data_IF_690100883570
#
_entry.id   IF_690100883570
#
_cell.length_a   1.000
_cell.length_b   1.000
_cell.length_c   1.000
_cell.angle_alpha   90.00
_cell.angle_beta   90.00
_cell.angle_gamma   90.00
#
_symmetry.space_group_name_H-M   'P 1'
#
loop_
_entity.id
_entity.type
_entity.pdbx_description
1 polymer ?
#
# COMPACT_ATOMS: atom_id res chain seq x y z
N UNK A 1 -9.40 -9.08 72.42
CA UNK A 1 -8.19 -8.76 72.25
C UNK A 1 -8.49 -9.52 70.75
N UNK A 2 -8.35 -8.23 69.56
CA UNK A 2 -8.20 -8.34 68.16
C UNK A 2 -7.34 -7.87 67.75
N UNK A 3 -6.28 -8.89 67.15
CA UNK A 3 -5.27 -8.30 66.15
C UNK A 3 -5.85 -8.02 65.01
N UNK A 4 -6.06 -6.98 64.33
CA UNK A 4 -6.06 -6.91 63.29
C UNK A 4 -4.68 -6.65 62.36
N UNK A 5 -4.77 -7.91 61.37
CA UNK A 5 -3.78 -7.67 60.69
C UNK A 5 -3.72 -6.75 59.06
N UNK A 6 -3.22 -5.74 59.06
CA UNK A 6 -2.74 -4.77 58.09
C UNK A 6 -2.03 -5.58 56.79
N UNK A 7 -3.27 -6.44 55.68
CA UNK A 7 -2.61 -6.40 54.70
C UNK A 7 -1.52 -5.21 53.70
N UNK A 8 -0.11 -5.44 53.90
CA UNK A 8 0.83 -4.01 52.92
C UNK A 8 0.25 -4.76 51.46
N UNK A 9 -0.05 -3.29 50.82
CA UNK A 9 -0.44 -3.40 49.58
C UNK A 9 1.27 -2.51 48.63
N UNK A 10 1.59 -4.09 48.40
CA UNK A 10 2.49 -4.18 47.43
C UNK A 10 3.02 -3.21 46.52
N UNK A 11 4.02 -2.57 45.85
CA UNK A 11 3.80 -1.42 45.27
C UNK A 11 3.47 -1.39 43.76
N UNK A 12 2.34 -1.33 42.94
CA UNK A 12 2.04 -1.13 41.20
C UNK A 12 2.93 -1.31 40.32
N UNK A 13 2.95 -2.17 39.75
CA UNK A 13 4.06 -2.04 39.22
C UNK A 13 4.03 -0.81 37.79
N UNK A 14 4.79 -0.33 37.73
CA UNK A 14 4.93 0.95 36.66
C UNK A 14 4.51 0.76 35.29
N UNK A 15 3.97 1.69 34.80
CA UNK A 15 3.47 1.12 32.98
C UNK A 15 4.78 1.33 32.39
N UNK A 16 5.22 0.21 31.52
CA UNK A 16 6.21 -0.45 30.78
C UNK A 16 6.35 0.99 29.93
N UNK A 17 7.40 1.53 30.09
CA UNK A 17 7.58 2.47 28.86
C UNK A 17 7.76 2.41 27.58
N UNK A 18 6.60 2.92 26.37
CA UNK A 18 6.48 2.47 25.22
C UNK A 18 8.18 2.83 24.62
N UNK A 19 8.55 2.03 24.00
CA UNK A 19 10.04 2.66 23.37
C UNK A 19 9.36 3.61 22.29
N UNK A 20 10.63 3.89 21.80
CA UNK A 20 10.12 5.13 21.11
C UNK A 20 9.93 4.43 19.57
N UNK A 21 8.97 4.97 18.99
CA UNK A 21 8.93 3.75 17.66
C UNK A 21 9.76 3.96 17.05
N UNK A 22 9.92 2.16 16.68
CA UNK A 22 11.57 2.04 15.46
C UNK A 22 10.58 2.27 13.98
N UNK A 23 11.86 3.29 13.42
CA UNK A 23 11.00 3.92 12.22
C UNK A 23 11.11 3.10 11.57
N UNK A 24 9.76 3.05 10.65
CA UNK A 24 9.30 2.42 9.47
C UNK A 24 10.25 2.25 8.56
N UNK A 25 10.55 1.07 8.04
CA UNK A 25 11.95 0.65 7.12
C UNK A 25 11.22 -0.02 5.86
N UNK A 26 11.41 0.69 4.58
CA UNK A 26 11.11 0.01 3.55
C UNK A 26 12.30 -1.13 2.36
N UNK A 27 12.07 -2.23 2.41
CA UNK A 27 12.95 -3.08 1.22
C UNK A 27 12.13 -3.51 0.53
N UNK A 28 13.02 -4.05 -0.83
CA UNK A 28 12.25 -4.96 -1.86
C UNK A 28 11.74 -6.54 -0.82
N UNK A 29 10.33 -7.00 -1.64
CA UNK A 29 9.71 -8.52 -1.03
C UNK A 29 11.01 -9.62 -1.74
N UNK A 30 10.77 -10.58 -0.89
CA UNK A 30 12.03 -11.39 -2.05
C UNK A 30 10.58 -12.44 -1.83
N UNK A 31 11.16 -13.45 -2.64
CA UNK A 31 10.45 -14.53 -2.60
C UNK A 31 9.66 -15.43 -1.69
N UNK A 32 10.54 -15.61 -0.27
CA UNK A 32 10.63 -16.06 1.14
C UNK A 32 8.94 -15.16 1.48
N UNK A 33 9.05 -14.20 1.46
CA UNK A 33 8.25 -13.44 2.17
C UNK A 33 6.62 -14.04 1.71
N UNK A 34 6.55 -14.53 0.84
CA UNK A 34 5.67 -14.47 0.01
C UNK A 34 4.23 -14.88 1.23
N UNK A 35 4.36 -16.34 1.70
CA UNK A 35 3.52 -16.77 2.34
C UNK A 35 3.18 -15.70 3.78
N UNK A 36 3.82 -15.04 4.10
CA UNK A 36 3.95 -14.31 5.13
C UNK A 36 2.71 -12.99 4.87
N UNK A 37 3.18 -12.76 3.43
CA UNK A 37 2.64 -11.38 2.42
C UNK A 37 1.00 -11.77 2.35
N UNK A 38 0.76 -13.28 2.02
CA UNK A 38 -0.43 -13.53 1.51
C UNK A 38 -1.40 -13.77 3.30
N UNK A 39 -0.55 -14.30 4.16
CA UNK A 39 -1.75 -14.47 5.29
C UNK A 39 -1.94 -12.93 6.06
N UNK A 40 -1.17 -11.98 5.84
CA UNK A 40 -1.50 -10.50 6.46
C UNK A 40 -2.40 -9.86 5.62
N UNK A 41 -2.24 -10.00 4.12
CA UNK A 41 -3.22 -8.96 3.57
C UNK A 41 -4.80 -9.80 3.83
N UNK A 42 -4.75 -11.13 3.57
CA UNK A 42 -5.86 -11.56 3.57
C UNK A 42 -6.68 -11.40 5.46
N UNK A 43 -5.44 -11.45 6.50
CA UNK A 43 -6.22 -11.35 7.46
C UNK A 43 -6.58 -9.49 7.78
N UNK A 44 -5.68 -8.43 6.77
CA UNK A 44 -6.18 -6.72 6.88
C UNK A 44 -7.54 -6.77 5.94
N UNK A 45 -8.24 -7.98 5.15
CA UNK A 45 -8.90 -7.52 4.19
C UNK A 45 -10.44 -8.18 4.70
N UNK A 46 -10.51 -8.08 6.31
CA UNK A 46 -11.16 -8.81 6.82
C UNK A 46 -12.02 -9.74 6.11
N UNK A 47 -11.23 -11.01 6.18
CA UNK A 47 -12.06 -12.30 5.58
C UNK A 47 -12.24 -12.46 3.60
N UNK A 48 -11.84 -11.25 3.36
CA UNK A 48 -11.95 -11.72 1.65
C UNK A 48 -10.72 -12.09 1.32
N UNK A 49 -10.32 -13.37 0.66
CA UNK A 49 -9.07 -13.59 0.48
C UNK A 49 -8.34 -12.69 -0.89
N UNK A 50 -8.10 -12.18 -0.33
CA UNK A 50 -7.60 -10.88 -1.67
C UNK A 50 -5.98 -11.30 -1.85
N UNK A 51 -5.14 -12.57 -1.53
CA UNK A 51 -3.95 -13.20 -1.52
C UNK A 51 -3.85 -13.61 -2.87
N UNK A 52 -5.19 -14.00 -3.30
CA UNK A 52 -4.93 -14.43 -5.06
C UNK A 52 -5.06 -13.59 -5.86
N UNK A 53 -5.29 -12.50 -5.97
CA UNK A 53 -4.54 -11.32 -6.80
C UNK A 53 -2.87 -11.07 -6.13
N UNK A 54 -2.06 -11.65 -5.75
CA UNK A 54 -0.52 -11.77 -5.50
C UNK A 54 0.19 -12.99 -5.41
N UNK A 55 0.17 -13.65 -6.96
CA UNK A 55 0.88 -14.57 -7.02
C UNK A 55 2.36 -14.27 -6.90
N UNK A 56 2.35 -15.45 -6.69
CA UNK A 56 3.55 -15.46 -6.45
C UNK A 56 5.26 -15.42 -7.39
N UNK A 57 4.58 -15.36 -8.62
CA UNK A 57 5.20 -14.86 -9.43
C UNK A 57 5.39 -12.95 -9.58
N UNK A 58 4.97 -11.99 -8.62
CA UNK A 58 5.41 -11.19 -8.35
C UNK A 58 6.57 -11.10 -7.58
N UNK A 59 6.55 -11.64 -6.44
CA UNK A 59 7.88 -11.71 -5.66
C UNK A 59 9.23 -12.35 -6.24
N UNK A 60 8.79 -13.10 -7.26
CA UNK A 60 9.88 -14.16 -8.05
C UNK A 60 10.57 -12.82 -9.14
N UNK A 61 9.41 -12.17 -10.11
CA UNK A 61 9.93 -11.84 -11.25
C UNK A 61 10.06 -9.91 -11.24
N UNK A 62 9.21 -9.54 -10.19
CA UNK A 62 9.18 -7.90 -9.83
C UNK A 62 9.49 -7.49 -8.14
N UNK A 63 10.34 -8.60 -7.81
CA UNK A 63 10.97 -8.02 -6.81
C UNK A 63 11.22 -6.82 -6.35
N UNK A 64 12.22 -6.31 -7.07
CA UNK A 64 12.61 -4.88 -7.45
C UNK A 64 11.62 -3.56 -6.87
N UNK A 65 10.24 -3.91 -7.59
CA UNK A 65 9.24 -2.96 -7.60
C UNK A 65 8.05 -3.47 -6.46
N UNK A 66 8.44 -4.79 -5.86
CA UNK A 66 7.70 -5.18 -4.50
C UNK A 66 8.10 -4.65 -3.49
N UNK A 67 7.68 -4.00 -2.67
CA UNK A 67 8.01 -3.36 -1.51
C UNK A 67 7.50 -4.25 -0.77
N UNK A 68 7.90 -4.35 0.40
CA UNK A 68 7.15 -4.29 2.24
C UNK A 68 7.58 -2.91 3.23
N UNK A 69 6.79 -2.96 3.47
CA UNK A 69 7.42 -1.84 4.80
C UNK A 69 7.31 -2.53 6.39
N UNK A 70 7.95 -2.08 6.89
CA UNK A 70 8.61 -2.89 8.26
C UNK A 70 8.45 -1.78 9.06
N UNK A 71 7.06 -2.14 10.26
CA UNK A 71 7.39 -1.47 11.11
C UNK A 71 8.11 -2.30 12.79
N UNK A 72 8.92 -2.27 13.41
CA UNK A 72 9.77 -3.12 14.46
C UNK A 72 9.86 -4.24 13.87
N UNK A 73 10.21 -4.54 12.85
CA UNK A 73 10.39 -5.92 12.37
C UNK A 73 9.22 -6.45 11.87
N UNK A 74 7.77 -6.11 12.19
CA UNK A 74 6.52 -6.93 12.03
C UNK A 74 5.97 -5.85 10.59
N UNK A 75 5.67 -7.09 9.63
CA UNK A 75 5.06 -6.39 8.21
C UNK A 75 3.61 -5.19 8.70
N UNK A 76 3.75 -4.45 8.17
CA UNK A 76 3.19 -2.91 8.41
C UNK A 76 2.17 -2.39 7.11
N UNK A 77 3.06 -2.81 5.98
CA UNK A 77 2.45 -2.50 4.74
C UNK A 77 2.83 -3.29 3.51
N UNK A 78 2.23 -3.36 2.13
CA UNK A 78 2.67 -3.89 1.00
C UNK A 78 2.26 -3.19 -0.19
N UNK A 79 3.49 -2.88 -0.71
CA UNK A 79 3.12 -2.76 -2.44
C UNK A 79 3.96 -3.49 -3.82
N UNK A 80 2.90 -3.82 -4.91
CA UNK A 80 3.37 -4.79 -5.68
C UNK A 80 3.10 -3.85 -7.15
N UNK A 81 4.19 -3.74 -7.35
CA UNK A 81 3.94 -3.15 -8.88
C UNK A 81 5.56 -3.76 -10.01
N UNK A 82 4.85 -3.23 -10.71
CA UNK A 82 6.13 -3.42 -12.18
C UNK A 82 6.12 -2.47 -12.83
N UNK A 83 7.39 -2.64 -13.93
CA UNK A 83 7.70 -1.80 -15.43
C UNK A 83 7.09 -2.10 -16.38
N UNK A 84 5.86 -1.77 -17.26
CA UNK A 84 5.25 -2.50 -18.05
C UNK A 84 6.43 -2.60 -19.13
N UNK A 85 6.26 -4.33 -19.70
CA UNK A 85 6.67 -4.38 -20.82
C UNK A 85 6.61 -4.01 -21.96
N UNK A 86 5.14 -3.82 -22.69
CA UNK A 86 4.58 -3.32 -23.72
C UNK A 86 4.85 -1.52 -23.87
N UNK A 87 4.77 -0.97 -22.69
CA UNK A 87 5.03 0.15 -22.75
C UNK A 87 6.21 0.72 -21.24
N UNK A 88 7.41 0.55 -21.74
CA UNK A 88 8.68 0.80 -21.01
C UNK A 88 8.81 2.10 -20.21
N UNK A 89 8.70 3.07 -20.58
CA UNK A 89 7.90 3.98 -19.75
C UNK A 89 7.11 4.14 -18.57
N UNK A 90 6.00 3.38 -18.37
CA UNK A 90 5.18 3.32 -17.59
C UNK A 90 5.17 2.16 -16.72
N UNK A 91 5.60 2.60 -14.95
CA UNK A 91 5.27 1.78 -14.22
C UNK A 91 3.98 1.42 -13.65
N UNK A 92 3.22 0.17 -13.05
CA UNK A 92 2.01 0.04 -12.82
C UNK A 92 2.16 -0.35 -11.52
N UNK A 93 1.16 0.31 -10.45
CA UNK A 93 1.02 -0.66 -9.13
C UNK A 93 -0.54 -1.20 -9.29
N UNK A 94 -0.12 -2.39 -9.20
CA UNK A 94 -0.99 -3.46 -9.03
C UNK A 94 -2.06 -3.65 -7.86
N UNK A 95 -0.85 -3.54 -6.58
CA UNK A 95 -1.97 -3.78 -5.24
C UNK A 95 -0.50 -3.05 -4.52
N UNK A 96 -1.66 -2.35 -3.13
CA UNK A 96 -1.22 -1.82 -2.01
C UNK A 96 -1.97 -2.00 -1.21
N UNK A 97 -1.45 -2.37 0.30
CA UNK A 97 -2.50 -2.54 1.41
C UNK A 97 -1.28 -2.17 2.74
N UNK A 98 -2.14 -1.13 3.35
CA UNK A 98 -1.53 -0.70 4.71
C UNK A 98 -2.36 -1.75 6.09
N UNK A 99 -1.67 -2.46 6.78
CA UNK A 99 -2.21 -2.81 8.19
C UNK A 99 -2.97 -1.87 9.00
N UNK A 100 -4.15 -2.69 8.93
CA UNK A 100 -5.19 -1.84 9.98
C UNK A 100 -4.94 -0.83 10.74
N UNK A 101 -4.18 -1.15 11.96
CA UNK A 101 -3.66 -0.43 12.91
C UNK A 101 -2.15 0.48 12.82
N UNK A 102 -1.67 0.50 11.54
CA UNK A 102 -0.81 1.31 11.08
C UNK A 102 -1.16 2.09 9.62
N UNK A 103 -3.07 2.92 9.50
CA UNK A 103 -3.16 2.91 8.22
C UNK A 103 -3.11 4.93 9.16
N UNK A 104 -3.41 5.77 8.13
CA UNK A 104 -3.23 7.15 7.90
C UNK A 104 -2.13 7.59 8.84
N UNK A 105 -1.20 7.12 9.24
CA UNK A 105 0.00 7.11 9.37
C UNK A 105 1.39 7.36 8.36
N UNK A 106 0.98 7.78 7.14
CA UNK A 106 1.43 7.97 5.69
C UNK A 106 2.22 6.81 5.17
N UNK A 107 2.69 5.45 5.93
CA UNK A 107 2.91 4.86 5.23
C UNK A 107 2.51 4.01 3.91
N UNK A 108 1.76 4.47 3.42
CA UNK A 108 0.72 4.36 1.72
C UNK A 108 1.97 5.50 1.24
N UNK A 109 1.66 6.49 1.64
CA UNK A 109 2.69 7.39 0.58
C UNK A 109 4.44 7.06 0.74
N UNK A 110 4.74 6.60 1.84
CA UNK A 110 5.99 6.45 2.22
C UNK A 110 6.35 4.87 0.77
N UNK A 111 5.78 3.78 1.08
CA UNK A 111 5.56 2.74 -0.04
C UNK A 111 5.48 3.30 -1.30
N UNK A 112 4.86 4.44 -1.68
CA UNK A 112 4.51 5.16 -3.42
C UNK A 112 5.54 5.95 -3.85
N UNK A 113 6.31 6.44 -2.47
CA UNK A 113 7.20 7.37 -2.87
C UNK A 113 8.57 6.66 -3.30
N UNK A 114 8.92 5.10 -2.28
CA UNK A 114 10.20 4.41 -2.44
C UNK A 114 9.71 3.83 -4.03
N UNK A 115 8.52 3.39 -4.71
CA UNK A 115 8.22 2.94 -5.68
C UNK A 115 8.75 3.67 -6.56
N UNK A 116 8.32 4.87 -6.71
CA UNK A 116 8.36 5.69 -7.77
C UNK A 116 9.88 6.45 -7.53
N UNK A 117 10.76 6.18 -6.85
CA UNK A 117 12.03 6.40 -7.33
C UNK A 117 12.51 4.87 -7.83
N UNK A 118 12.09 4.18 -7.52
CA UNK A 118 12.40 2.89 -8.42
C UNK A 118 12.23 2.91 -9.76
N UNK A 119 10.87 3.13 -10.17
CA UNK A 119 10.20 3.29 -11.41
C UNK A 119 11.00 4.43 -11.89
N UNK A 120 11.75 5.56 -11.40
CA UNK A 120 12.48 6.32 -12.04
C UNK A 120 14.01 5.84 -12.72
N UNK A 121 14.87 5.18 -11.25
CA UNK A 121 15.46 4.45 -11.72
C UNK A 121 15.90 3.55 -12.62
N UNK A 122 14.30 2.72 -12.96
CA UNK A 122 14.08 1.71 -14.02
C UNK A 122 13.56 2.88 -15.33
N UNK A 123 13.80 4.29 -15.79
CA UNK A 123 13.74 4.90 -16.68
C UNK A 123 11.61 5.31 -16.92
N UNK A 124 11.24 4.96 -15.96
CA UNK A 124 9.53 5.28 -16.27
C UNK A 124 9.73 6.61 -16.10
N UNK A 125 8.70 7.43 -16.75
CA UNK A 125 8.20 8.51 -16.47
C UNK A 125 7.05 8.69 -16.42
N UNK A 126 5.73 7.31 -15.74
CA UNK A 126 4.63 7.66 -15.23
C UNK A 126 4.51 6.72 -13.91
N UNK A 127 4.16 6.52 -13.36
CA UNK A 127 3.07 5.37 -12.70
C UNK A 127 1.52 5.74 -12.95
N UNK A 128 1.20 4.28 -13.16
CA UNK A 128 -0.46 3.95 -13.82
C UNK A 128 -0.58 3.22 -12.04
N UNK A 129 -2.46 3.43 -11.64
CA UNK A 129 -3.08 2.02 -11.12
C UNK A 129 -4.39 2.55 -11.44
N UNK A 130 -5.33 2.06 -10.70
CA UNK A 130 -6.30 1.35 -10.43
C UNK A 130 -7.19 0.95 -9.71
N UNK A 131 -8.91 1.24 -9.43
CA UNK A 131 -9.22 1.17 -8.04
C UNK A 131 -10.80 1.40 -9.13
N UNK A 132 -11.48 0.28 -7.87
CA UNK A 132 -13.13 0.00 -8.50
C UNK A 132 -14.04 1.29 -7.92
N UNK A 133 -14.50 1.99 -8.67
CA UNK A 133 -15.26 3.22 -8.52
C UNK A 133 -16.15 3.81 -7.28
N UNK A 134 -16.30 2.37 -6.52
CA UNK A 134 -16.90 2.17 -5.32
C UNK A 134 -15.68 2.38 -4.00
N UNK A 135 -14.80 2.54 -4.18
CA UNK A 135 -13.86 2.85 -3.60
C UNK A 135 -12.67 4.23 -3.02
N UNK A 136 -14.19 5.40 -2.76
CA UNK A 136 -13.80 6.43 -2.15
C UNK A 136 -12.56 6.85 -1.50
N UNK A 137 -12.24 6.16 -0.61
CA UNK A 137 -10.95 5.96 0.12
C UNK A 137 -9.57 5.75 -0.51
N UNK A 138 -9.48 4.94 -1.70
CA UNK A 138 -8.67 4.45 -2.33
C UNK A 138 -8.44 6.12 -3.53
N UNK A 139 -9.55 6.09 -4.31
CA UNK A 139 -9.59 7.28 -5.07
C UNK A 139 -9.17 8.83 -4.40
N UNK A 140 -9.46 9.21 -3.44
CA UNK A 140 -9.29 10.12 -2.62
C UNK A 140 -7.33 10.23 -2.07
N UNK A 141 -7.09 8.98 -1.46
CA UNK A 141 -5.62 8.59 -1.67
C UNK A 141 -4.58 9.11 -2.77
N UNK A 142 -5.50 8.26 -4.30
CA UNK A 142 -4.17 8.40 -4.76
C UNK A 142 -4.16 10.05 -5.55
N UNK A 143 -5.29 10.81 -5.48
CA UNK A 143 -5.57 12.87 -5.93
C UNK A 143 -4.58 13.37 -4.92
N UNK A 144 -4.50 13.04 -3.45
CA UNK A 144 -3.83 13.60 -2.60
C UNK A 144 -2.06 13.03 -2.63
N UNK A 145 -1.70 12.23 -3.46
CA UNK A 145 -0.57 11.77 -3.72
C UNK A 145 -0.30 12.62 -5.27
N UNK A 146 -0.79 13.16 -5.89
CA UNK A 146 -0.98 13.88 -7.16
C UNK A 146 -1.26 13.13 -8.36
N UNK A 147 -2.02 12.16 -8.46
CA UNK A 147 -2.43 11.17 -9.43
C UNK A 147 -3.78 11.62 -10.15
N UNK A 148 -3.96 12.04 -11.84
CA UNK A 148 -4.69 12.32 -12.24
C UNK A 148 -5.57 11.25 -12.71
N UNK A 149 -7.30 11.30 -12.48
CA UNK A 149 -8.29 10.59 -13.44
C UNK A 149 -8.02 10.47 -14.72
N UNK A 150 -7.68 9.29 -15.16
CA UNK A 150 -8.06 9.24 -16.62
C UNK A 150 -9.60 9.56 -17.36
N UNK A 151 -9.82 9.87 -18.31
CA UNK A 151 -11.11 9.82 -19.10
C UNK A 151 -11.31 8.63 -19.53
N UNK A 152 -12.48 7.34 -19.14
CA UNK A 152 -12.09 5.80 -20.05
C UNK A 152 -13.36 6.52 -20.62
N UNK A 153 -14.15 7.21 -21.08
CA UNK A 153 -15.20 7.36 -21.76
C UNK A 153 -16.95 6.57 -20.92
N UNK A 154 -16.25 6.50 -20.00
CA UNK A 154 -17.58 6.14 -19.32
C UNK A 154 -17.74 6.93 -17.60
N UNK A 155 -18.69 6.80 -17.06
CA UNK A 155 -19.06 7.50 -15.91
C UNK A 155 -20.11 6.52 -14.41
N UNK A 156 -19.10 6.33 -13.82
CA UNK A 156 -19.70 5.32 -12.40
C UNK A 156 -19.42 6.08 -11.07
N UNK A 157 -20.21 6.26 -10.11
CA UNK A 157 -20.18 6.42 -8.90
C UNK A 157 -19.61 7.91 -8.51
N UNK A 158 -20.10 8.76 -9.59
CA UNK A 158 -19.86 10.06 -9.60
C UNK A 158 -18.10 10.30 -10.11
N UNK A 159 -17.51 9.57 -11.14
CA UNK A 159 -16.55 9.43 -11.07
C UNK A 159 -16.09 8.76 -12.83
N UNK A 160 -15.13 9.47 -13.49
CA UNK A 160 -14.64 8.63 -14.60
C UNK A 160 -14.31 7.38 -14.75
N UNK A 161 -14.92 6.16 -15.60
CA UNK A 161 -14.62 4.83 -15.95
C UNK A 161 -13.72 4.56 -16.92
N UNK A 162 -12.79 3.00 -16.82
CA UNK A 162 -13.25 2.65 -17.54
C UNK A 162 -14.19 1.46 -17.90
N UNK A 163 -14.66 1.38 -18.49
CA UNK A 163 -16.29 -0.10 -18.56
C UNK A 163 -15.43 -1.47 -18.55
N UNK A 164 -16.08 -1.92 -17.92
CA UNK A 164 -15.41 -3.34 -18.24
C UNK A 164 -14.31 -3.75 -17.71
N UNK A 165 -13.22 -3.11 -17.37
CA UNK A 165 -12.06 -3.22 -17.41
C UNK A 165 -10.96 -4.06 -17.04
N UNK A 166 -12.29 -4.78 -16.07
CA UNK A 166 -11.50 -6.09 -15.13
C UNK A 166 -12.06 -7.50 -15.28
N UNK A 167 -12.93 -7.32 -16.36
CA UNK A 167 -14.28 -8.35 -17.12
C UNK A 167 -15.82 -7.52 -16.88
N UNK A 168 -16.29 -8.56 -17.37
CA UNK A 168 -18.10 -7.67 -17.29
C UNK A 168 -18.41 -7.13 -16.14
N UNK A 169 -19.34 -5.86 -15.85
CA UNK A 169 -19.42 -5.35 -14.67
C UNK A 169 -18.09 -4.61 -13.69
N UNK A 170 -17.34 -5.02 -13.89
CA UNK A 170 -15.92 -4.82 -13.56
C UNK A 170 -15.15 -3.27 -13.96
N UNK A 171 -15.30 -2.48 -13.83
CA UNK A 171 -15.28 -0.88 -14.21
C UNK A 171 -14.31 -0.38 -13.17
N UNK A 172 -13.37 0.39 -13.84
CA UNK A 172 -12.09 0.53 -12.64
C UNK A 172 -12.28 2.09 -13.57
N UNK A 173 -11.66 2.49 -12.31
CA UNK A 173 -10.86 4.59 -12.40
C UNK A 173 -9.10 4.05 -12.44
N UNK A 174 -8.90 4.38 -14.02
CA UNK A 174 -7.85 4.68 -14.19
C UNK A 174 -6.46 5.94 -13.39
N UNK A 175 -5.59 5.48 -12.52
CA UNK A 175 -5.39 6.79 -12.37
C UNK A 175 -3.85 7.20 -13.22
N UNK A 176 -3.35 8.09 -13.56
CA UNK A 176 -2.28 8.05 -13.78
C UNK A 176 -1.00 9.18 -13.15
N UNK A 177 0.04 9.42 -12.97
CA UNK A 177 0.93 10.21 -12.44
C UNK A 177 2.03 10.23 -13.45
N UNK A 178 2.39 11.76 -13.69
CA UNK A 178 3.75 11.69 -14.68
C UNK A 178 4.83 12.03 -13.55
N UNK A 179 6.38 11.80 -13.80
CA UNK A 179 7.63 11.70 -12.95
C UNK A 179 8.18 12.57 -13.58
N UNK A 180 7.64 13.57 -14.89
CA UNK A 180 8.71 14.49 -15.04
C UNK A 180 8.78 15.82 -14.85
N UNK A 181 9.72 16.12 -14.08
CA UNK A 181 10.20 17.13 -13.46
C UNK A 181 8.92 18.02 -13.75
N UNK A 182 8.00 18.86 -13.14
CA UNK A 182 7.39 19.92 -13.97
C UNK A 182 7.91 21.15 -14.36
N UNK A 183 8.66 21.25 -15.37
CA UNK A 183 9.27 22.57 -16.09
C UNK A 183 8.29 23.80 -15.74
N UNK A 184 8.15 24.25 -15.21
CA UNK A 184 7.49 25.45 -14.17
C UNK A 184 7.15 26.36 -15.43
N UNK A 185 5.90 27.06 -16.15
CA UNK A 185 6.33 27.96 -16.98
C UNK A 185 7.15 29.05 -16.51
N UNK A 186 7.63 29.07 -17.75
CA UNK A 186 8.79 29.76 -17.41
C UNK A 186 7.93 31.60 -17.35
#
# INVERSE_FOLDING_TARGET
MSAVLQAGVGPRPSPARRGAPTPAQVRPAAPEDYGRIVERVDAWSRGRFVGVALPRSFFQHFADTSLLLLEGGELAGVLVGFRSQAQPRVAYVHYLAVAPGSRRQGHGRVLYEAFIRRAQALGCREVQAIAPPVNSSLIAFHRQLGFEVVDGGGFACGIAVFRDYAGPGQHRVLFRKSLDERVGPA
#
